data_IF_085651692925
#
_entry.id   IF_085651692925
#
_cell.length_a   1.000
_cell.length_b   1.000
_cell.length_c   1.000
_cell.angle_alpha   90.00
_cell.angle_beta   90.00
_cell.angle_gamma   90.00
#
_symmetry.space_group_name_H-M   'P 1'
#
loop_
_entity.id
_entity.type
_entity.pdbx_description
1 polymer ?
#
# COMPACT_ATOMS: atom_id res chain seq x y z
N UNK A 1 13.18 7.27 -3.25
CA UNK A 1 14.30 6.70 -2.25
C UNK A 1 13.66 6.78 -0.53
N UNK A 2 12.35 6.78 -0.21
CA UNK A 2 11.79 6.84 0.90
C UNK A 2 12.30 5.38 1.54
N UNK A 3 12.46 3.83 0.35
CA UNK A 3 12.56 2.91 1.17
C UNK A 3 13.45 1.84 0.64
N UNK A 4 14.46 2.88 0.12
CA UNK A 4 16.01 2.27 -0.12
C UNK A 4 15.93 1.91 -1.67
N UNK A 5 16.68 1.82 -2.40
CA UNK A 5 16.95 1.44 -3.67
C UNK A 5 16.90 0.15 -4.07
N UNK A 6 17.06 -0.98 -2.38
CA UNK A 6 17.12 -1.93 -2.70
C UNK A 6 15.62 -2.59 -3.04
N UNK A 7 14.53 -1.75 -2.02
CA UNK A 7 13.35 -2.44 -2.45
C UNK A 7 12.95 -1.63 -3.56
N UNK A 8 12.90 -0.56 -4.34
CA UNK A 8 12.53 -0.52 -5.84
C UNK A 8 13.15 -1.79 -6.39
N UNK A 9 14.27 -1.61 -6.84
CA UNK A 9 14.70 -3.04 -7.06
C UNK A 9 14.09 -4.10 -7.17
N UNK A 10 13.27 -4.57 -6.11
CA UNK A 10 12.49 -5.40 -5.68
C UNK A 10 11.27 -5.95 -6.11
N UNK A 11 10.88 -4.08 -5.98
CA UNK A 11 9.27 -4.39 -6.67
C UNK A 11 9.68 -3.94 -8.03
N UNK A 12 10.25 -3.51 -8.81
CA UNK A 12 10.59 -3.66 -10.57
C UNK A 12 10.84 -4.79 -10.68
N UNK A 13 11.69 -6.01 -10.42
CA UNK A 13 11.91 -7.76 -10.35
C UNK A 13 10.60 -8.09 -10.17
N UNK A 14 9.56 -8.01 -9.11
CA UNK A 14 8.24 -8.42 -8.92
C UNK A 14 7.78 -8.28 -9.75
N UNK A 15 6.90 -6.77 -10.37
CA UNK A 15 6.89 -6.70 -11.58
C UNK A 15 6.82 -7.03 -13.21
N UNK A 16 7.71 -7.35 -13.05
CA UNK A 16 8.33 -8.12 -14.28
C UNK A 16 8.10 -9.36 -14.21
N UNK A 17 8.29 -10.28 -13.00
CA UNK A 17 7.78 -11.81 -13.13
C UNK A 17 5.88 -11.59 -13.00
N UNK A 18 5.10 -10.89 -12.75
CA UNK A 18 4.07 -10.59 -12.62
C UNK A 18 3.43 -10.47 -14.21
N UNK A 19 4.07 -9.69 -14.54
CA UNK A 19 3.75 -9.26 -16.27
C UNK A 19 4.39 -10.45 -17.00
N UNK A 20 5.21 -11.17 -16.82
CA UNK A 20 5.30 -12.06 -17.16
C UNK A 20 4.54 -13.23 -17.18
N UNK A 21 4.69 -13.23 -16.10
CA UNK A 21 3.18 -15.09 -15.59
C UNK A 21 1.70 -14.63 -16.52
N UNK A 22 1.71 -13.16 -16.84
CA UNK A 22 0.33 -13.22 -17.48
C UNK A 22 0.27 -12.99 -18.84
N UNK A 23 1.53 -12.84 -19.20
CA UNK A 23 1.73 -12.78 -20.68
C UNK A 23 2.08 -13.90 -21.56
N UNK A 24 1.62 -14.31 -22.92
CA UNK A 24 1.65 -15.43 -23.54
C UNK A 24 2.71 -15.61 -24.29
N UNK A 25 3.00 -16.96 -24.82
CA UNK A 25 4.40 -17.00 -26.21
C UNK A 25 3.98 -16.33 -26.91
N UNK A 26 5.10 -14.95 -27.32
CA UNK A 26 5.12 -14.63 -28.80
C UNK A 26 4.90 -13.48 -28.31
N UNK A 27 4.23 -12.58 -27.19
CA UNK A 27 4.16 -11.52 -26.78
C UNK A 27 5.72 -10.67 -26.15
N UNK A 28 5.59 -9.38 -26.20
CA UNK A 28 7.25 -8.70 -25.74
C UNK A 28 7.28 -7.80 -24.80
N UNK A 29 7.72 -8.42 -23.88
CA UNK A 29 7.70 -7.50 -22.60
C UNK A 29 8.64 -6.92 -22.50
N UNK A 30 9.19 -5.34 -22.95
CA UNK A 30 9.86 -4.58 -22.34
C UNK A 30 9.80 -3.61 -21.20
N UNK A 31 11.33 -3.21 -20.21
CA UNK A 31 11.31 -2.37 -19.74
C UNK A 31 11.86 -0.84 -20.38
N UNK A 32 10.85 -0.06 -20.39
CA UNK A 32 11.24 1.38 -21.70
C UNK A 32 12.06 2.40 -20.85
N UNK A 33 11.54 2.32 -19.41
CA UNK A 33 12.12 3.32 -18.44
C UNK A 33 12.45 3.18 -17.14
N UNK A 34 12.73 3.79 -16.33
CA UNK A 34 12.45 3.90 -14.32
C UNK A 34 11.48 2.47 -14.44
N UNK A 35 10.28 3.18 -14.33
CA UNK A 35 9.22 1.99 -13.43
C UNK A 35 8.44 1.97 -14.94
N UNK A 36 8.72 1.92 -16.04
CA UNK A 36 8.22 2.15 -16.96
C UNK A 36 7.80 1.11 -18.05
N UNK A 37 7.27 0.29 -18.19
CA UNK A 37 6.74 -1.23 -18.88
C UNK A 37 5.99 -0.86 -19.97
N UNK A 38 6.64 -1.74 -21.14
CA UNK A 38 5.84 -2.15 -22.64
C UNK A 38 5.57 -3.43 -22.68
N UNK A 39 4.37 -3.63 -23.19
CA UNK A 39 4.40 -5.33 -23.73
C UNK A 39 3.25 -4.81 -25.30
N UNK A 40 4.17 -5.35 -25.78
CA UNK A 40 3.45 -5.72 -27.39
C UNK A 40 2.81 -7.11 -27.61
N UNK A 41 1.71 -6.87 -28.31
CA UNK A 41 0.84 -8.24 -28.37
C UNK A 41 0.35 -8.44 -29.78
N UNK A 42 1.21 -9.40 -30.04
CA UNK A 42 1.35 -9.65 -31.76
C UNK A 42 -0.35 -10.32 -31.98
N UNK A 43 -0.75 -10.20 -33.17
CA UNK A 43 -2.28 -10.85 -33.62
C UNK A 43 -3.07 -10.46 -32.60
N UNK A 44 -3.67 -9.69 -32.14
CA UNK A 44 -4.14 -9.27 -30.65
C UNK A 44 -5.72 -8.12 -31.21
N UNK A 45 -6.96 -8.71 -30.49
CA UNK A 45 -7.82 -7.98 -31.23
C UNK A 45 -7.32 -6.48 -29.77
N UNK A 46 -8.60 -5.25 -30.16
CA UNK A 46 -9.03 -4.36 -29.06
C UNK A 46 -9.25 -4.92 -27.73
N UNK A 47 -10.34 -5.99 -28.07
CA UNK A 47 -11.05 -6.50 -26.92
C UNK A 47 -10.46 -7.54 -26.14
N UNK A 48 -9.36 -8.18 -27.19
CA UNK A 48 -8.39 -9.54 -26.42
C UNK A 48 -7.27 -8.30 -25.15
N UNK A 49 -7.21 -7.51 -25.90
CA UNK A 49 -5.66 -6.60 -25.54
C UNK A 49 -7.09 -5.81 -24.05
N UNK A 50 -7.72 -5.32 -24.44
CA UNK A 50 -8.38 -4.73 -23.21
C UNK A 50 -8.85 -5.87 -22.00
N UNK A 51 -9.27 -7.52 -22.47
CA UNK A 51 -8.99 -8.70 -21.24
C UNK A 51 -7.69 -8.59 -20.82
N UNK A 52 -6.69 -8.37 -21.35
CA UNK A 52 -5.20 -8.21 -21.29
C UNK A 52 -4.95 -7.85 -20.35
N UNK A 53 -5.39 -6.43 -20.30
CA UNK A 53 -4.93 -4.98 -19.27
C UNK A 53 -6.13 -5.63 -17.67
N UNK A 54 -7.61 -5.71 -17.96
CA UNK A 54 -7.76 -6.32 -16.82
C UNK A 54 -7.08 -7.54 -16.24
N UNK A 55 -6.81 -8.75 -16.89
CA UNK A 55 -6.02 -9.62 -16.47
C UNK A 55 -5.03 -9.07 -15.41
N UNK A 56 -3.98 -8.27 -15.83
CA UNK A 56 -3.12 -7.55 -15.26
C UNK A 56 -3.41 -7.06 -14.12
N UNK A 57 -4.51 -6.11 -13.76
CA UNK A 57 -5.22 -5.52 -12.98
C UNK A 57 -5.41 -6.73 -11.61
N UNK A 58 -6.06 -7.58 -12.23
CA UNK A 58 -6.86 -8.77 -11.21
C UNK A 58 -5.38 -8.98 -10.48
N UNK A 59 -4.55 -9.63 -11.47
CA UNK A 59 -2.93 -10.27 -10.73
C UNK A 59 -2.79 -9.16 -9.87
N UNK A 60 -2.16 -7.76 -10.57
CA UNK A 60 -1.70 -6.89 -9.22
C UNK A 60 -2.70 -6.84 -8.18
N UNK A 61 -4.03 -6.97 -8.01
CA UNK A 61 -5.07 -6.89 -6.60
C UNK A 61 -4.92 -8.29 -6.01
N UNK A 62 -4.71 -9.57 -6.75
CA UNK A 62 -4.36 -10.93 -6.17
C UNK A 62 -3.07 -11.10 -5.46
N UNK A 63 -2.35 -10.34 -5.92
CA UNK A 63 -0.48 -10.39 -5.51
C UNK A 63 -0.59 -10.19 -4.09
N UNK A 64 0.32 -11.12 -3.15
CA UNK A 64 0.27 -11.17 -1.84
C UNK A 64 1.55 -11.07 -1.59
N UNK A 65 2.36 -9.90 -2.43
CA UNK A 65 3.62 -9.48 -2.04
C UNK A 65 3.95 -9.33 -0.79
N UNK A 66 5.16 -9.64 0.44
CA UNK A 66 5.43 -9.10 1.76
C UNK A 66 6.81 -7.91 1.25
N UNK A 67 6.47 -7.45 2.28
CA UNK A 67 5.66 -6.35 3.20
C UNK A 67 4.49 -5.99 2.35
N UNK A 68 3.46 -5.80 3.02
CA UNK A 68 2.68 -5.33 2.24
C UNK A 68 2.74 -3.68 1.91
N UNK A 69 3.44 -3.02 1.94
CA UNK A 69 3.56 -1.81 1.49
C UNK A 69 4.06 -1.80 0.16
N UNK A 70 4.89 -2.80 -0.36
CA UNK A 70 5.14 -2.86 -1.27
C UNK A 70 3.72 -3.60 -2.16
N UNK A 71 2.90 -3.53 -2.25
CA UNK A 71 1.64 -4.14 -3.13
C UNK A 71 1.73 -3.11 -4.26
N UNK A 72 1.71 -3.69 -5.55
CA UNK A 72 1.62 -3.22 -6.96
C UNK A 72 0.51 -2.42 -6.75
N UNK A 73 0.91 -0.77 -7.42
CA UNK A 73 -0.49 -0.11 -7.72
C UNK A 73 0.09 0.42 -9.15
N UNK A 74 -0.65 -0.05 -10.41
CA UNK A 74 0.14 0.48 -12.10
C UNK A 74 -1.08 1.16 -12.48
N UNK A 75 -0.56 1.79 -13.49
CA UNK A 75 -1.73 2.65 -14.26
C UNK A 75 -1.08 1.83 -15.23
N UNK A 76 -2.45 1.98 -16.49
CA UNK A 76 -1.97 0.89 -17.75
C UNK A 76 -2.95 1.64 -18.92
N UNK A 77 -2.49 1.46 -20.22
CA UNK A 77 -2.98 1.83 -20.75
C UNK A 77 -2.54 1.04 -22.25
N UNK A 78 -3.58 1.14 -23.90
CA UNK A 78 -3.77 -0.02 -24.78
C UNK A 78 -4.07 1.21 -26.05
N UNK A 79 -3.08 0.78 -26.70
CA UNK A 79 -3.79 1.06 -27.60
C UNK A 79 -3.53 -0.39 -28.57
N UNK A 80 -4.58 -0.46 -29.85
CA UNK A 80 -4.22 -1.38 -31.00
C UNK A 80 -4.44 -0.88 -32.07
N UNK A 81 -3.75 -1.49 -33.36
CA UNK A 81 -4.13 -1.15 -35.10
C UNK A 81 -4.97 -2.37 -35.89
N UNK A 82 -5.68 -2.17 -36.31
CA UNK A 82 -6.07 -2.94 -37.68
C UNK A 82 -5.73 -2.19 -38.68
N UNK A 83 -5.15 -3.25 -39.63
CA UNK A 83 -5.13 -3.03 -41.56
C UNK A 83 -3.67 -2.38 -41.65
N UNK A 84 -3.33 -1.11 -42.28
CA UNK A 84 -1.82 -0.70 -42.44
C UNK A 84 -1.41 -0.34 -41.61
N UNK A 85 -0.06 -0.89 -41.49
CA UNK A 85 0.89 -0.17 -40.38
C UNK A 85 0.84 1.12 -40.88
N UNK A 86 0.56 1.88 -39.05
CA UNK A 86 0.84 3.14 -38.77
C UNK A 86 2.20 3.53 -37.96
N UNK A 87 3.08 4.32 -37.79
CA UNK A 87 3.89 4.87 -37.29
C UNK A 87 3.47 4.32 -35.33
N UNK A 88 4.49 3.60 -34.71
CA UNK A 88 4.32 2.85 -33.81
C UNK A 88 4.67 4.37 -32.54
N UNK A 89 5.29 5.31 -33.28
CA UNK A 89 4.92 6.16 -32.27
C UNK A 89 3.68 6.83 -31.52
N UNK A 90 2.88 7.16 -33.15
CA UNK A 90 1.64 7.34 -32.55
C UNK A 90 0.60 6.60 -31.78
N UNK A 91 1.08 5.10 -31.72
CA UNK A 91 0.49 4.14 -31.09
C UNK A 91 0.92 3.61 -29.53
N UNK A 92 2.27 4.06 -29.51
CA UNK A 92 2.73 4.53 -27.87
C UNK A 92 2.54 5.48 -27.52
N UNK A 93 2.08 6.62 -27.84
CA UNK A 93 1.82 8.07 -27.73
C UNK A 93 0.00 7.51 -26.80
N UNK A 94 -0.74 6.96 -27.97
CA UNK A 94 -2.17 6.99 -27.27
C UNK A 94 -2.29 6.13 -26.47
N UNK A 95 -1.42 4.56 -26.20
CA UNK A 95 -1.77 4.60 -24.63
C UNK A 95 -0.89 5.08 -23.68
N UNK A 96 0.25 5.42 -24.24
CA UNK A 96 0.40 6.64 -23.06
C UNK A 96 -0.60 7.25 -22.49
N UNK A 97 -1.40 8.17 -23.22
CA UNK A 97 -2.22 9.12 -23.04
C UNK A 97 -3.30 8.87 -22.22
N UNK A 98 -3.55 7.09 -22.44
CA UNK A 98 -4.85 6.14 -22.05
C UNK A 98 -4.61 5.73 -20.40
N UNK A 99 -3.19 5.57 -20.15
CA UNK A 99 -2.19 5.20 -18.98
C UNK A 99 -2.21 6.35 -18.18
N UNK A 100 -1.69 7.65 -18.73
CA UNK A 100 -2.12 8.98 -17.90
C UNK A 100 -3.41 9.22 -17.30
N UNK A 101 -4.60 8.63 -18.42
CA UNK A 101 -5.64 9.37 -18.22
C UNK A 101 -6.32 8.11 -16.68
N UNK A 102 -5.51 6.98 -16.65
CA UNK A 102 -5.63 5.66 -16.01
C UNK A 102 -5.17 6.42 -14.50
N UNK A 103 -3.81 6.74 -14.60
CA UNK A 103 -3.08 6.92 -13.33
C UNK A 103 -3.76 8.19 -13.10
N UNK A 104 -4.49 9.07 -13.00
CA UNK A 104 -5.66 10.23 -12.78
C UNK A 104 -7.01 9.99 -11.90
N UNK A 105 -7.31 8.84 -12.64
CA UNK A 105 -8.19 7.83 -11.86
C UNK A 105 -7.69 7.58 -10.65
N UNK A 106 -6.66 6.44 -10.69
CA UNK A 106 -5.86 5.90 -9.71
C UNK A 106 -5.20 6.79 -8.66
N UNK A 107 -5.03 8.12 -9.07
CA UNK A 107 -4.68 9.14 -7.87
C UNK A 107 -5.17 9.11 -7.06
N UNK A 108 -6.65 9.51 -7.11
CA UNK A 108 -7.94 9.17 -5.94
C UNK A 108 -7.36 8.10 -5.26
N UNK A 109 -7.51 6.68 -5.79
CA UNK A 109 -7.54 5.26 -5.07
C UNK A 109 -5.78 5.09 -4.53
N UNK A 110 -4.97 6.11 -4.89
CA UNK A 110 -3.59 5.95 -4.16
C UNK A 110 -3.30 6.99 -2.66
N UNK A 111 -4.16 7.80 -2.72
CA UNK A 111 -4.27 8.10 -1.34
C UNK A 111 -4.76 7.45 -0.27
N UNK A 112 -5.98 6.94 -0.73
CA UNK A 112 -6.58 5.46 0.28
C UNK A 112 -5.34 4.61 0.47
N UNK A 113 -5.23 3.61 -0.52
CA UNK A 113 -3.93 2.78 -0.57
C UNK A 113 -2.88 3.02 0.03
N UNK A 114 -2.46 4.18 0.18
CA UNK A 114 -1.43 4.80 1.31
C UNK A 114 -1.78 4.69 2.85
N UNK A 115 -3.13 4.92 3.19
CA UNK A 115 -4.05 5.48 4.16
C UNK A 115 -3.84 3.89 4.61
N UNK A 116 -4.21 3.13 3.75
CA UNK A 116 -4.52 1.12 4.38
C UNK A 116 -3.35 0.69 4.55
N UNK A 117 -2.03 1.44 3.71
CA UNK A 117 -0.74 0.68 3.86
C UNK A 117 -0.21 1.24 5.10
N UNK A 118 -0.24 2.79 5.64
CA UNK A 118 -0.20 3.05 7.05
C UNK A 118 -0.43 2.14 8.06
N UNK A 119 -1.79 2.37 8.01
CA UNK A 119 -2.87 1.04 8.89
C UNK A 119 -2.28 -0.44 8.93
N UNK A 120 -1.87 -0.88 7.95
CA UNK A 120 -1.33 -2.04 7.79
C UNK A 120 0.27 -2.19 8.83
N UNK A 121 0.83 -1.02 8.25
CA UNK A 121 2.19 -1.33 9.30
C UNK A 121 1.83 -0.77 10.54
N UNK A 122 0.94 0.07 10.87
CA UNK A 122 0.36 0.24 12.31
C UNK A 122 -0.05 -1.27 13.18
N UNK A 123 -0.83 -1.73 12.50
CA UNK A 123 -1.36 -2.65 12.96
C UNK A 123 -0.43 -4.33 12.83
N UNK A 124 0.71 -4.04 12.31
CA UNK A 124 1.39 -5.41 12.45
C UNK A 124 2.18 -4.91 13.55
N UNK A 125 3.10 -3.64 14.15
CA UNK A 125 3.93 -3.48 14.89
C UNK A 125 2.94 -3.57 16.26
N UNK A 126 1.99 -3.03 16.11
CA UNK A 126 1.23 -3.12 17.60
C UNK A 126 -0.43 -3.39 16.58
N UNK A 127 -0.82 -4.61 17.21
CA UNK A 127 -2.01 -5.72 16.99
C UNK A 127 -3.47 -5.19 17.80
N UNK A 128 -2.91 -4.34 18.81
CA UNK A 128 -4.12 -3.61 19.59
C UNK A 128 -4.41 -1.69 19.33
N UNK A 129 -3.33 -1.64 18.34
CA UNK A 129 -3.60 -0.60 17.54
C UNK A 129 -4.46 0.10 16.67
N UNK A 130 -5.08 -1.16 15.85
CA UNK A 130 -6.15 -0.82 14.72
C UNK A 130 -7.40 -0.93 15.65
N UNK A 131 -8.06 -1.77 16.43
CA UNK A 131 -8.92 -1.55 17.12
C UNK A 131 -9.21 -0.50 17.88
N UNK A 132 -8.04 0.29 18.85
CA UNK A 132 -8.03 1.18 19.43
C UNK A 132 -8.87 2.16 18.29
N UNK A 133 -7.63 2.38 17.45
CA UNK A 133 -7.94 3.67 16.09
C UNK A 133 -9.52 3.62 15.74
N UNK A 134 -10.56 2.34 15.06
CA UNK A 134 -11.51 2.33 15.05
C UNK A 134 -12.70 2.66 15.95
N UNK A 135 -12.47 2.75 17.35
CA UNK A 135 -13.02 2.71 18.20
C UNK A 135 -12.84 4.52 18.47
N UNK A 136 -11.81 4.81 18.83
CA UNK A 136 -11.52 6.23 18.74
C UNK A 136 -12.43 7.08 17.40
N UNK A 137 -12.27 6.23 16.30
CA UNK A 137 -12.70 7.36 15.18
C UNK A 137 -14.34 7.09 15.08
N UNK A 138 -15.34 5.85 15.32
CA UNK A 138 -16.43 6.10 15.79
C UNK A 138 -16.94 7.21 16.95
N UNK A 139 -16.39 7.20 18.39
CA UNK A 139 -16.71 8.11 19.02
C UNK A 139 -16.35 9.36 18.55
N UNK A 140 -15.05 9.86 17.86
CA UNK A 140 -15.17 10.87 17.36
C UNK A 140 -15.87 11.34 16.51
N UNK A 141 -16.12 10.55 15.14
CA UNK A 141 -16.99 11.05 14.26
C UNK A 141 -18.62 10.62 15.00
N UNK A 142 -18.97 10.48 15.83
CA UNK A 142 -20.29 10.64 16.65
C UNK A 142 -20.47 11.92 17.25
N UNK A 143 -18.92 12.21 17.84
CA UNK A 143 -19.35 13.67 18.90
C UNK A 143 -19.22 14.76 17.69
N UNK A 144 -18.62 14.96 16.44
CA UNK A 144 -18.19 15.41 15.42
C UNK A 144 -19.79 15.86 15.15
N UNK A 145 -20.53 15.03 15.00
CA UNK A 145 -21.62 15.04 14.10
C UNK A 145 -23.02 15.98 15.60
N UNK A 146 -22.87 15.12 16.63
CA UNK A 146 -23.73 16.08 17.49
C UNK A 146 -23.15 17.64 17.29
N UNK A 147 -22.07 17.75 17.48
CA UNK A 147 -21.57 19.06 17.61
C UNK A 147 -21.44 20.28 16.30
N UNK A 148 -22.44 19.56 15.29
CA UNK A 148 -22.50 20.01 13.84
C UNK A 148 -21.26 20.18 13.02
N UNK A 149 -19.69 19.62 13.19
CA UNK A 149 -18.97 20.11 12.02
C UNK A 149 -19.84 19.28 11.01
N UNK A 150 -19.09 19.86 9.52
CA UNK A 150 -19.26 19.95 8.24
C UNK A 150 -18.40 18.36 7.86
N UNK A 151 -19.13 18.13 6.89
CA UNK A 151 -18.54 16.83 6.15
C UNK A 151 -16.91 16.54 6.31
N UNK A 152 -16.53 18.00 5.34
CA UNK A 152 -14.96 18.38 5.33
C UNK A 152 -14.46 18.09 6.78
N UNK A 153 -15.06 18.49 7.66
CA UNK A 153 -14.38 18.62 9.12
C UNK A 153 -14.48 17.10 9.55
N UNK A 154 -15.21 16.58 9.38
CA UNK A 154 -15.79 14.82 9.86
C UNK A 154 -15.00 14.28 8.67
N UNK A 155 -14.39 14.37 7.97
CA UNK A 155 -13.54 13.69 6.75
C UNK A 155 -12.04 14.11 7.60
N UNK A 156 -11.89 15.25 7.84
CA UNK A 156 -10.71 15.26 8.49
C UNK A 156 -10.12 14.74 10.10
N UNK A 157 -11.18 14.72 10.54
CA UNK A 157 -11.25 14.32 11.92
C UNK A 157 -11.46 12.79 12.18
N UNK A 158 -11.56 12.05 10.83
CA UNK A 158 -11.65 10.45 10.06
C UNK A 158 -10.45 9.92 10.07
N UNK A 159 -9.41 10.37 9.42
CA UNK A 159 -8.28 10.60 8.84
C UNK A 159 -7.65 10.74 10.44
N UNK A 160 -7.86 12.26 11.24
CA UNK A 160 -6.85 12.12 12.27
C UNK A 160 -6.97 10.81 13.40
N UNK A 161 -8.18 10.53 13.35
CA UNK A 161 -8.53 9.45 14.69
C UNK A 161 -7.60 8.18 14.38
N UNK A 162 -7.72 7.83 12.77
CA UNK A 162 -7.09 6.90 11.87
C UNK A 162 -5.57 6.50 11.46
N UNK A 163 -4.80 8.32 11.76
CA UNK A 163 -3.67 7.54 11.41
C UNK A 163 -2.90 8.42 12.95
N UNK A 164 -3.94 9.14 13.71
CA UNK A 164 -2.60 9.31 15.10
C UNK A 164 -1.62 8.91 15.96
N UNK A 165 -1.55 7.71 15.67
CA UNK A 165 -0.19 6.85 16.21
C UNK A 165 0.38 6.43 14.94
N UNK A 166 0.80 7.48 13.57
CA UNK A 166 1.90 6.59 12.73
C UNK A 166 2.97 7.02 13.19
N UNK A 167 3.42 7.79 14.19
CA UNK A 167 4.54 7.97 14.79
C UNK A 167 5.29 7.06 15.19
N UNK A 168 4.28 5.93 15.44
CA UNK A 168 4.68 4.49 16.16
C UNK A 168 5.37 3.81 14.70
N UNK A 169 5.51 4.19 13.76
CA UNK A 169 6.21 3.28 12.82
C UNK A 169 7.61 4.12 12.56
N UNK A 170 7.68 5.32 13.22
CA UNK A 170 9.23 5.64 13.17
C UNK A 170 10.29 5.48 14.28
N UNK A 171 9.65 4.86 15.24
CA UNK A 171 10.53 4.44 16.14
C UNK A 171 10.78 2.82 16.65
N UNK A 172 12.17 2.92 16.98
CA UNK A 172 12.93 1.40 17.04
C UNK A 172 12.24 1.18 18.07
N UNK A 173 11.81 -0.39 17.76
CA UNK A 173 11.12 -1.80 18.56
C UNK A 173 11.23 -1.47 20.22
N UNK A 174 12.70 -1.50 20.71
CA UNK A 174 13.11 -1.60 21.67
C UNK A 174 12.71 -0.46 22.71
N UNK A 175 12.42 0.64 21.89
CA UNK A 175 11.47 2.03 22.50
C UNK A 175 10.30 1.59 22.94
N UNK A 176 9.57 1.36 21.84
CA UNK A 176 8.37 1.05 21.21
C UNK A 176 7.54 -0.38 22.40
N UNK A 177 8.34 -1.27 22.88
CA UNK A 177 8.21 -2.13 23.67
C UNK A 177 8.83 -2.12 25.02
N UNK A 178 9.29 -0.93 24.84
CA UNK A 178 10.51 -1.01 26.16
C UNK A 178 9.84 -2.24 27.01
N UNK A 179 10.71 -2.96 27.31
CA UNK A 179 10.67 -4.37 28.33
C UNK A 179 10.80 -3.50 29.74
N UNK A 180 9.85 -3.12 30.87
CA UNK A 180 10.08 -2.93 32.06
C UNK A 180 11.62 -3.74 32.42
N UNK A 181 12.25 -3.62 32.63
CA UNK A 181 13.49 -4.26 33.07
C UNK A 181 12.96 -4.66 34.68
N UNK A 182 12.66 -5.50 34.93
CA UNK A 182 11.90 -5.90 36.11
C UNK A 182 12.96 -5.33 37.69
N UNK A 183 12.96 -3.88 38.02
CA UNK A 183 13.19 -3.01 39.02
C UNK A 183 13.79 -3.92 40.64
N UNK A 184 13.85 -5.36 40.52
CA UNK A 184 13.32 -5.96 41.43
C UNK A 184 14.49 -7.33 41.80
N UNK A 185 15.82 -6.59 41.00
CA UNK A 185 16.69 -7.42 41.73
C UNK A 185 18.01 -6.29 41.61
N UNK A 186 17.81 -5.23 42.82
CA UNK A 186 19.06 -5.27 43.58
C UNK A 186 19.78 -5.75 44.06
N UNK A 187 20.89 -6.53 44.48
CA UNK A 187 21.40 -7.39 45.61
C UNK A 187 21.85 -5.92 46.57
N UNK A 188 21.67 -6.59 47.84
CA UNK A 188 21.73 -6.02 48.75
C UNK A 188 20.84 -4.91 49.54
N UNK A 189 20.06 -5.13 49.93
CA UNK A 189 19.79 -4.81 51.56
C UNK A 189 19.04 -5.96 52.18
N UNK A 190 19.58 -5.75 53.63
CA UNK A 190 19.28 -7.36 54.80
C UNK A 190 17.79 -7.12 55.14
N UNK A 191 17.28 -8.03 54.88
CA UNK A 191 15.87 -8.57 55.57
C UNK A 191 15.08 -8.05 56.37
N UNK A 192 14.32 -7.70 56.69
CA UNK A 192 13.16 -7.14 57.85
C UNK A 192 11.54 -7.05 57.85
N UNK A 193 10.74 -8.33 58.18
CA UNK A 193 9.71 -8.36 58.69
C UNK A 193 8.17 -8.85 57.56
N UNK A 194 8.27 -10.18 58.11
CA UNK A 194 7.13 -10.81 57.63
C UNK A 194 5.88 -10.08 58.73
N UNK A 195 4.86 -9.72 57.55
CA UNK A 195 3.54 -9.65 58.50
C UNK A 195 2.26 -10.22 57.55
N UNK A 196 1.68 -11.71 58.07
CA UNK A 196 0.62 -11.77 58.05
C UNK A 196 -0.92 -11.18 57.71
N UNK A 197 -1.43 -11.18 56.78
CA UNK A 197 -2.89 -11.21 56.89
C UNK A 197 -3.79 -12.45 56.07
N UNK A 198 -4.23 -12.99 56.88
CA UNK A 198 -4.74 -13.86 57.11
C UNK A 198 -6.33 -13.01 57.81
N UNK A 199 -7.22 -12.76 57.34
CA UNK A 199 -8.89 -12.94 57.86
C UNK A 199 -9.80 -11.70 56.65
#
# INVERSE_FOLDING_TARGET
DTFGHHEGDRLLQHLAFLLTSVSRQGDILARIGGDEFAILLPSTTSEEAHEFCERIKKACQQDKIKPIYLRLNISLGQATQEGEYQDIDILLKEADNKMYQDKLFSAKSREKYLLDSFCMILAERDPHASDHAQRLQKLALSLGKRIGLSEYQLNNLKLLALLHDIGKIGIPDNILFKTFFNAYYLPNHPTYYQREYHQ
#
